data_IF_328198934564
#
_entry.id   IF_328198934564
#
_cell.length_a   1.000
_cell.length_b   1.000
_cell.length_c   1.000
_cell.angle_alpha   90.00
_cell.angle_beta   90.00
_cell.angle_gamma   90.00
#
_symmetry.space_group_name_H-M   'P 1'
#
loop_
_entity.id
_entity.type
_entity.pdbx_description
1 polymer ?
#
# COMPACT_ATOMS: atom_id res chain seq x y z
N UNK A 1 1.00 16.42 -22.00
CA UNK A 1 1.87 17.62 -21.02
C UNK A 1 1.58 18.10 -19.89
N UNK A 2 0.51 18.45 -19.70
CA UNK A 2 0.09 19.12 -18.25
C UNK A 2 0.52 18.06 -16.77
N UNK A 3 -0.46 16.74 -17.49
CA UNK A 3 0.16 15.60 -16.05
C UNK A 3 0.96 15.29 -15.89
N UNK A 4 2.10 14.94 -16.59
CA UNK A 4 3.31 15.17 -16.78
C UNK A 4 4.37 15.78 -15.95
N UNK A 5 4.18 17.08 -16.36
CA UNK A 5 4.82 18.26 -15.20
C UNK A 5 4.25 18.39 -13.80
N UNK A 6 2.34 17.78 -13.48
CA UNK A 6 2.04 17.56 -12.46
C UNK A 6 2.81 16.42 -11.64
N UNK A 7 2.95 15.04 -12.08
CA UNK A 7 3.93 14.22 -11.57
C UNK A 7 4.95 14.69 -11.39
N UNK A 8 5.82 14.96 -12.09
CA UNK A 8 7.52 15.53 -11.90
C UNK A 8 7.54 16.58 -10.98
N UNK A 9 6.24 17.58 -10.58
CA UNK A 9 6.53 18.19 -9.46
C UNK A 9 6.16 17.81 -8.00
N UNK A 10 5.62 16.82 -8.57
CA UNK A 10 5.16 16.13 -6.95
C UNK A 10 6.25 14.96 -6.40
N UNK A 11 6.44 14.42 -7.55
CA UNK A 11 7.61 12.90 -7.38
C UNK A 11 8.90 13.34 -8.08
N UNK A 12 9.87 13.85 -7.30
CA UNK A 12 11.19 14.39 -8.14
C UNK A 12 11.95 13.60 -8.45
N UNK A 13 11.98 12.66 -7.78
CA UNK A 13 13.45 11.29 -7.50
C UNK A 13 12.95 9.73 -7.67
N UNK A 14 13.32 9.29 -8.38
CA UNK A 14 14.24 9.56 -9.31
C UNK A 14 13.47 9.68 -10.65
N UNK A 15 14.08 10.25 -11.56
CA UNK A 15 13.56 11.48 -13.17
C UNK A 15 13.15 9.76 -13.80
N UNK A 16 12.40 10.25 -14.66
CA UNK A 16 10.81 9.35 -15.49
C UNK A 16 12.18 8.70 -16.54
N UNK A 17 13.45 9.35 -16.55
CA UNK A 17 14.32 8.63 -17.77
C UNK A 17 15.20 7.75 -17.39
N UNK A 18 14.97 7.02 -16.36
CA UNK A 18 16.02 5.83 -16.28
C UNK A 18 15.26 4.57 -16.44
N UNK A 19 16.65 4.00 -16.73
CA UNK A 19 16.15 2.64 -17.72
C UNK A 19 16.29 1.42 -17.55
N UNK A 20 15.67 1.58 -16.10
CA UNK A 20 15.22 0.44 -15.43
C UNK A 20 13.88 -0.42 -15.93
N UNK A 21 13.73 -1.66 -15.71
CA UNK A 21 12.85 -2.25 -16.09
C UNK A 21 11.83 -2.09 -16.80
N UNK A 22 11.13 -2.51 -18.10
CA UNK A 22 9.73 -2.43 -18.26
C UNK A 22 9.41 -3.61 -17.87
N UNK A 23 8.37 -4.19 -16.98
CA UNK A 23 8.14 -5.18 -17.02
C UNK A 23 7.75 -5.89 -18.24
N UNK A 24 8.59 -6.87 -18.39
CA UNK A 24 8.51 -8.09 -19.98
C UNK A 24 6.89 -7.67 -20.30
N UNK A 25 6.66 -7.79 -21.52
CA UNK A 25 5.68 -7.94 -22.30
C UNK A 25 4.66 -8.95 -21.57
N UNK A 26 5.49 -10.30 -21.31
CA UNK A 26 5.16 -11.29 -20.51
C UNK A 26 4.06 -11.15 -19.47
N UNK A 27 4.39 -10.52 -18.93
CA UNK A 27 4.33 -10.36 -17.41
C UNK A 27 2.33 -10.10 -17.37
N UNK A 28 1.69 -11.43 -16.55
CA UNK A 28 0.33 -10.90 -16.61
C UNK A 28 -0.13 -9.59 -15.83
N UNK A 29 -0.86 -8.92 -16.38
CA UNK A 29 -1.56 -7.38 -16.06
C UNK A 29 -1.52 -7.78 -14.76
N UNK A 30 -2.10 -8.31 -13.97
CA UNK A 30 -2.83 -8.55 -12.48
C UNK A 30 -1.84 -8.42 -11.49
N UNK A 31 -0.49 -9.42 -12.01
CA UNK A 31 1.03 -9.46 -11.12
C UNK A 31 1.61 -8.15 -11.26
N UNK A 32 1.63 -7.49 -12.22
CA UNK A 32 2.01 -5.97 -12.22
C UNK A 32 1.70 -5.61 -11.44
N UNK A 33 0.29 -5.45 -11.49
CA UNK A 33 -0.32 -4.56 -10.35
C UNK A 33 -0.68 -4.94 -9.29
N UNK A 34 -0.12 -6.02 -8.84
CA UNK A 34 -0.09 -6.40 -7.61
C UNK A 34 1.22 -5.86 -7.07
N UNK A 35 2.20 -6.41 -7.88
CA UNK A 35 3.69 -5.62 -7.02
C UNK A 35 3.45 -4.27 -7.36
N UNK A 36 3.58 -3.19 -7.65
CA UNK A 36 3.16 -2.48 -7.67
C UNK A 36 2.31 -1.29 -6.62
N UNK A 37 1.35 -2.59 -5.93
CA UNK A 37 0.48 -2.54 -4.95
C UNK A 37 1.29 -2.57 -3.28
N UNK A 38 2.08 -3.69 -3.73
CA UNK A 38 2.90 -4.34 -2.47
C UNK A 38 3.94 -3.03 -2.30
N UNK A 39 4.50 -2.62 -3.18
CA UNK A 39 5.78 -1.19 -3.24
C UNK A 39 5.25 0.01 -2.79
N UNK A 40 4.29 0.36 -3.28
CA UNK A 40 3.07 1.37 -2.53
C UNK A 40 3.19 1.04 -0.90
N UNK A 41 2.27 -0.19 -0.93
CA UNK A 41 2.06 -0.20 0.54
C UNK A 41 3.43 -0.47 1.34
N UNK A 42 4.54 -1.07 1.31
CA UNK A 42 5.96 -1.03 1.68
C UNK A 42 6.28 0.31 2.03
N UNK A 43 6.27 0.89 1.06
CA UNK A 43 6.65 2.56 0.99
C UNK A 43 6.05 3.26 2.52
N UNK A 44 5.02 2.88 1.94
CA UNK A 44 3.63 4.07 3.34
C UNK A 44 4.30 3.38 4.71
N UNK A 45 4.71 1.85 5.08
CA UNK A 45 4.86 1.40 6.23
C UNK A 45 6.34 1.62 6.50
N UNK A 46 7.13 2.08 5.70
CA UNK A 46 8.72 2.25 6.08
C UNK A 46 8.78 4.03 6.55
N UNK A 47 7.81 5.06 5.46
CA UNK A 47 7.13 6.22 6.29
C UNK A 47 6.76 6.05 7.52
N UNK A 48 5.55 5.67 8.19
CA UNK A 48 5.26 5.36 9.25
C UNK A 48 6.47 4.81 10.22
N UNK A 49 7.34 3.94 10.14
CA UNK A 49 8.53 3.43 11.13
C UNK A 49 9.03 4.87 11.32
N UNK A 50 9.97 5.37 10.00
CA UNK A 50 10.46 6.21 10.68
C UNK A 50 10.10 7.70 11.14
N UNK A 51 8.80 7.63 10.92
CA UNK A 51 8.43 8.56 11.74
C UNK A 51 7.69 8.58 13.22
N UNK A 52 7.11 7.22 13.68
CA UNK A 52 7.40 6.71 14.87
C UNK A 52 8.76 6.45 15.55
N UNK A 53 9.82 6.29 14.90
CA UNK A 53 10.93 6.35 15.83
C UNK A 53 11.38 8.06 15.72
N UNK A 54 11.32 8.85 15.56
CA UNK A 54 11.47 10.30 15.65
C UNK A 54 10.36 10.73 16.63
N UNK A 55 9.30 10.25 16.69
CA UNK A 55 8.15 10.55 17.95
C UNK A 55 8.87 9.91 18.62
N UNK A 56 9.36 8.48 19.25
CA UNK A 56 9.54 7.87 20.12
C UNK A 56 11.14 8.58 20.57
N UNK A 57 12.05 9.08 19.36
CA UNK A 57 13.25 9.76 20.16
C UNK A 57 13.42 11.29 20.68
N UNK A 58 11.75 11.68 20.03
CA UNK A 58 11.67 13.10 20.65
C UNK A 58 10.82 13.26 21.96
N UNK A 59 10.61 11.72 22.30
CA UNK A 59 9.37 11.70 23.46
C UNK A 59 7.90 12.14 23.15
N UNK A 60 7.82 13.19 22.54
CA UNK A 60 6.65 14.26 22.31
C UNK A 60 6.62 15.28 22.55
N UNK A 61 8.10 15.51 23.36
CA UNK A 61 7.79 17.03 23.91
C UNK A 61 8.62 18.24 23.35
N UNK A 62 9.38 17.99 21.91
CA UNK A 62 9.52 18.86 21.40
C UNK A 62 8.92 18.75 20.21
N UNK A 63 8.50 20.17 19.43
CA UNK A 63 7.82 20.28 18.34
C UNK A 63 8.65 19.32 17.32
N UNK A 64 8.23 18.94 16.32
CA UNK A 64 9.07 18.49 15.34
C UNK A 64 8.91 19.44 13.78
N UNK A 65 8.13 18.67 12.91
CA UNK A 65 7.69 19.60 11.49
C UNK A 65 7.05 20.69 12.27
N UNK A 66 7.28 22.11 11.99
CA UNK A 66 6.15 23.25 12.22
C UNK A 66 4.59 22.58 11.58
N UNK A 67 4.82 22.08 10.52
CA UNK A 67 3.69 21.91 9.32
C UNK A 67 2.56 20.70 10.30
N UNK A 68 3.34 20.15 11.15
CA UNK A 68 2.65 18.95 12.14
C UNK A 68 1.82 19.56 12.75
N UNK A 69 2.06 20.73 13.81
CA UNK A 69 1.53 21.43 14.72
C UNK A 69 1.99 21.02 15.96
N UNK A 70 0.66 20.54 16.98
CA UNK A 70 1.07 20.41 18.25
C UNK A 70 1.73 19.07 18.25
N UNK A 71 2.54 18.22 19.35
CA UNK A 71 2.78 17.22 19.86
C UNK A 71 0.97 16.22 19.49
N UNK A 72 -0.24 16.37 20.06
CA UNK A 72 -0.99 15.72 19.91
C UNK A 72 -1.59 15.82 18.66
N UNK A 73 -1.38 17.15 17.61
CA UNK A 73 -1.48 17.05 16.10
C UNK A 73 -1.12 15.98 15.30
N UNK A 74 0.09 16.30 15.67
CA UNK A 74 0.78 15.13 15.16
C UNK A 74 0.82 13.47 15.39
N UNK A 75 0.09 13.23 16.20
CA UNK A 75 -0.31 11.44 16.57
C UNK A 75 -1.63 11.38 15.80
N UNK A 76 -2.52 12.78 15.84
CA UNK A 76 -3.17 12.52 15.27
C UNK A 76 -3.01 12.51 13.69
N UNK A 77 -2.35 12.95 13.06
CA UNK A 77 -1.99 13.07 11.63
C UNK A 77 -1.48 11.54 11.10
N UNK A 78 -0.49 10.63 12.53
CA UNK A 78 0.11 9.57 12.13
C UNK A 78 -0.64 8.62 12.26
N UNK A 79 -2.02 8.81 13.40
CA UNK A 79 -2.71 7.87 13.37
C UNK A 79 -4.49 8.09 11.58
N UNK A 80 -4.14 8.87 11.92
CA UNK A 80 -4.85 8.96 10.12
C UNK A 80 -3.97 8.17 8.81
N UNK A 81 -2.87 8.68 8.25
CA UNK A 81 -1.97 7.86 7.83
C UNK A 81 -1.56 6.43 7.84
N UNK A 82 -1.83 6.02 9.60
CA UNK A 82 -1.77 4.49 9.59
C UNK A 82 -3.30 3.95 9.00
N UNK A 83 -4.52 4.50 9.54
CA UNK A 83 -5.82 4.26 8.55
C UNK A 83 -5.77 4.52 7.51
N UNK A 84 -5.64 4.75 6.83
CA UNK A 84 -5.08 5.18 5.32
C UNK A 84 -4.40 3.91 5.07
N UNK A 85 -3.36 3.75 5.07
CA UNK A 85 -2.56 2.58 5.06
C UNK A 85 -3.15 1.07 5.30
N UNK A 86 -3.92 0.97 6.73
CA UNK A 86 -5.00 -0.16 6.91
C UNK A 86 -5.50 -0.45 5.73
N UNK A 87 -6.55 0.67 5.50
CA UNK A 87 -7.46 0.79 4.28
C UNK A 87 -7.02 -0.36 3.06
N UNK A 88 -6.07 0.52 2.88
CA UNK A 88 -5.16 0.05 1.10
C UNK A 88 -4.97 -1.65 1.48
N UNK A 89 -4.24 -1.60 2.56
CA UNK A 89 -3.91 -3.60 2.90
C UNK A 89 -5.07 -4.31 2.92
N UNK A 90 -6.14 -3.93 3.72
CA UNK A 90 -7.32 -4.40 3.59
C UNK A 90 -7.78 -5.04 2.54
N UNK A 91 -7.92 -4.03 1.83
CA UNK A 91 -8.90 -4.08 0.43
C UNK A 91 -7.73 -5.00 -0.72
N UNK A 92 -6.43 -4.37 -0.72
CA UNK A 92 -5.60 -5.41 -1.18
C UNK A 92 -5.52 -7.18 -0.68
N UNK A 93 -5.56 -7.10 0.27
CA UNK A 93 -5.60 -8.18 0.75
C UNK A 93 -7.09 -8.85 -0.01
N UNK A 94 -8.28 -8.47 0.29
CA UNK A 94 -9.08 -8.50 0.12
C UNK A 94 -9.62 -9.03 -1.62
N UNK A 95 -8.60 -8.04 -2.62
CA UNK A 95 -8.57 -8.28 -4.10
C UNK A 95 -7.80 -9.91 -4.17
N UNK A 96 -6.81 -10.01 -3.74
CA UNK A 96 -6.14 -11.06 -3.37
C UNK A 96 -7.33 -12.51 -3.42
N UNK A 97 -7.56 -12.34 -2.40
CA UNK A 97 -8.64 -13.40 -1.85
C UNK A 97 -9.74 -13.70 -2.47
N UNK A 98 -10.02 -12.69 -3.22
CA UNK A 98 -11.31 -12.99 -4.27
C UNK A 98 -11.38 -13.20 -5.45
N UNK A 99 -10.04 -12.53 -5.89
CA UNK A 99 -9.46 -12.75 -7.37
C UNK A 99 -8.70 -13.32 -7.76
N UNK A 100 -7.70 -13.12 -7.57
CA UNK A 100 -5.82 -13.65 -8.04
C UNK A 100 -5.80 -15.11 -7.18
N UNK A 101 -6.33 -15.44 -5.93
CA UNK A 101 -5.88 -16.88 -5.13
C UNK A 101 -6.73 -17.85 -5.61
N UNK A 102 -8.53 -17.48 -5.84
CA UNK A 102 -9.04 -18.15 -6.52
C UNK A 102 -9.16 -18.55 -8.24
N UNK A 103 -8.23 -17.74 -9.10
CA UNK A 103 -7.65 -18.08 -9.81
C UNK A 103 -6.74 -19.05 -10.00
N UNK A 104 -5.17 -19.10 -8.83
CA UNK A 104 -4.34 -20.07 -8.76
C UNK A 104 -5.23 -21.38 -8.43
N UNK A 105 -6.40 -21.43 -7.32
CA UNK A 105 -6.75 -22.71 -6.51
C UNK A 105 -7.35 -23.25 -7.49
N UNK A 106 -7.83 -22.41 -8.94
CA UNK A 106 -8.62 -23.38 -9.91
C UNK A 106 -7.62 -24.09 -10.96
N UNK A 107 -6.62 -23.52 -10.82
CA UNK A 107 -4.69 -24.13 -11.48
C UNK A 107 -4.36 -25.48 -10.93
N UNK A 108 -3.95 -25.15 -9.82
CA UNK A 108 -3.64 -26.32 -8.35
C UNK A 108 -4.24 -25.88 -7.42
N UNK A 109 -4.47 -27.24 -6.48
CA UNK A 109 -5.25 -26.79 -5.02
C UNK A 109 -4.19 -26.75 -4.19
N UNK A 110 -4.25 -26.01 -3.07
CA UNK A 110 -3.86 -25.28 -1.92
C UNK A 110 -2.45 -24.38 -2.28
N UNK A 111 -2.16 -23.72 -3.49
CA UNK A 111 -1.23 -23.03 -3.69
C UNK A 111 -1.00 -21.49 -2.89
N UNK A 112 -2.60 -20.79 -2.89
CA UNK A 112 -2.76 -19.51 -2.15
C UNK A 112 -2.78 -19.81 -0.14
N UNK A 113 -2.99 -21.27 0.00
CA UNK A 113 -3.44 -21.60 1.45
C UNK A 113 -2.79 -20.55 2.53
N UNK A 114 -1.42 -20.85 2.50
CA UNK A 114 -0.56 -20.20 3.32
C UNK A 114 -0.52 -18.76 3.22
N UNK A 115 -0.25 -18.10 2.03
CA UNK A 115 -0.87 -16.70 1.92
C UNK A 115 -2.50 -15.94 2.89
N UNK A 116 -3.25 -17.09 2.62
CA UNK A 116 -4.76 -16.66 3.26
C UNK A 116 -4.10 -16.65 4.57
N UNK A 117 -3.84 -17.57 5.21
CA UNK A 117 -3.25 -18.25 6.95
C UNK A 117 -2.48 -17.13 6.97
N UNK A 118 -1.97 -16.23 6.24
CA UNK A 118 -0.96 -15.16 7.10
C UNK A 118 -2.12 -13.85 6.90
N UNK A 119 -2.83 -13.51 6.23
CA UNK A 119 -3.73 -12.44 6.35
C UNK A 119 -4.47 -12.78 7.36
N UNK A 120 -4.71 -13.70 7.51
CA UNK A 120 -5.67 -14.27 8.86
C UNK A 120 -5.42 -13.76 10.09
N UNK A 121 -3.63 -13.89 10.10
CA UNK A 121 -2.40 -13.41 11.21
C UNK A 121 -2.05 -12.23 11.43
N UNK A 122 -2.18 -11.51 10.26
CA UNK A 122 -1.75 -10.19 10.33
C UNK A 122 -2.92 -9.16 10.73
N UNK A 123 -3.84 -9.19 10.18
CA UNK A 123 -5.19 -8.42 10.69
C UNK A 123 -5.27 -8.39 12.56
N UNK A 124 -5.14 -9.41 13.26
CA UNK A 124 -5.44 -8.69 14.95
C UNK A 124 -3.73 -7.89 15.14
N UNK A 125 -2.80 -7.92 14.33
CA UNK A 125 -1.67 -7.36 14.79
C UNK A 125 -1.34 -6.03 13.87
N UNK A 126 -2.66 -5.57 13.05
CA UNK A 126 -2.61 -4.74 12.33
C UNK A 126 -3.45 -3.59 13.17
N UNK A 127 -4.64 -4.38 13.49
CA UNK A 127 -5.99 -3.71 14.55
C UNK A 127 -4.86 -3.13 16.17
N UNK A 128 -4.18 -3.96 16.11
CA UNK A 128 -3.58 -3.73 17.87
C UNK A 128 -2.69 -2.28 17.28
N UNK A 129 -1.97 -2.22 16.25
CA UNK A 129 -1.61 -1.07 16.36
C UNK A 129 -2.04 0.18 16.40
N UNK A 130 -3.28 -0.73 15.28
CA UNK A 130 -4.28 0.87 15.55
C UNK A 130 -4.97 1.48 16.67
N UNK A 131 -5.20 0.48 17.71
CA UNK A 131 -5.49 0.72 19.36
C UNK A 131 -4.31 1.09 19.74
N UNK A 132 -2.78 0.90 19.69
CA UNK A 132 -2.12 1.59 20.42
C UNK A 132 -1.84 2.99 19.70
N UNK A 133 -1.82 3.17 19.11
CA UNK A 133 -2.52 4.84 18.68
C UNK A 133 -3.19 5.48 18.93
N UNK A 134 -4.29 5.02 18.89
CA UNK A 134 -5.29 5.62 19.34
C UNK A 134 -5.09 5.97 21.34
N UNK A 135 -4.56 4.74 21.56
CA UNK A 135 -4.12 5.39 23.52
C UNK A 135 -3.31 6.17 23.58
N UNK A 136 -2.02 6.36 22.75
CA UNK A 136 -1.10 7.53 22.92
C UNK A 136 -1.75 8.76 22.41
N UNK A 137 -2.78 8.77 21.67
CA UNK A 137 -3.40 9.91 21.44
C UNK A 137 -4.18 10.71 22.37
N UNK A 138 -4.53 10.03 23.61
CA UNK A 138 -4.89 10.35 24.98
C UNK A 138 -4.23 10.60 25.94
N UNK A 139 -2.57 10.47 25.66
CA UNK A 139 -1.63 10.27 26.89
C UNK A 139 -1.20 11.83 27.17
N UNK A 140 -0.64 12.10 28.32
CA UNK A 140 0.13 13.36 28.32
C UNK A 140 1.14 13.43 27.67
N UNK A 141 1.28 14.05 26.40
CA UNK A 141 2.68 14.47 25.63
C UNK A 141 3.96 14.66 26.48
N UNK A 142 5.35 13.77 26.54
CA UNK A 142 6.01 13.92 27.08
C UNK A 142 6.03 13.22 28.77
N UNK A 143 4.90 12.88 29.13
CA UNK A 143 4.76 11.64 30.16
C UNK A 143 5.96 10.39 29.77
N UNK A 144 6.37 9.99 30.78
CA UNK A 144 7.50 8.45 30.97
C UNK A 144 6.75 7.80 29.96
N UNK A 145 5.19 7.61 30.27
CA UNK A 145 3.89 6.77 30.00
C UNK A 145 3.76 6.44 28.59
N UNK A 146 3.87 8.02 28.11
CA UNK A 146 4.12 8.53 26.44
C UNK A 146 5.10 8.28 26.00
N UNK A 147 6.17 8.35 26.46
CA UNK A 147 7.42 8.17 25.66
C UNK A 147 7.81 6.76 25.74
N UNK A 148 7.55 5.61 26.84
CA UNK A 148 7.02 4.46 26.59
C UNK A 148 6.36 3.98 25.39
N UNK A 149 4.78 3.91 25.62
CA UNK A 149 4.11 3.65 24.65
C UNK A 149 3.93 3.78 23.05
N UNK A 150 4.99 5.29 22.76
CA UNK A 150 5.88 5.61 21.73
C UNK A 150 7.06 4.96 20.86
N UNK A 151 7.87 4.06 21.70
CA UNK A 151 8.82 3.20 21.79
C UNK A 151 8.13 1.84 21.73
N UNK A 152 7.68 1.15 22.34
CA UNK A 152 6.27 0.15 21.64
C UNK A 152 5.99 0.42 20.86
N UNK A 153 5.08 1.11 20.49
CA UNK A 153 4.48 1.40 19.19
C UNK A 153 5.62 1.47 17.85
N UNK A 154 6.46 2.09 17.94
CA UNK A 154 7.76 1.49 16.94
C UNK A 154 8.26 0.38 16.70
N UNK A 155 8.61 -0.02 18.05
CA UNK A 155 9.05 -1.52 17.83
C UNK A 155 7.99 -2.60 17.40
N UNK A 156 6.43 -2.30 17.47
CA UNK A 156 5.61 -3.03 16.57
C UNK A 156 5.53 -2.94 15.21
N UNK A 157 5.73 -1.51 14.99
CA UNK A 157 5.54 -1.44 13.37
C UNK A 157 6.38 -1.88 12.48
N UNK A 158 7.77 -1.70 13.64
CA UNK A 158 9.02 -2.76 12.96
C UNK A 158 8.89 -3.74 12.52
N UNK A 159 8.31 -4.45 13.21
CA UNK A 159 7.79 -6.51 13.34
C UNK A 159 7.17 -6.17 11.83
N UNK A 160 5.67 -5.59 12.10
CA UNK A 160 5.09 -5.17 10.79
C UNK A 160 5.60 -5.64 9.61
N UNK A 161 6.63 -3.90 9.34
CA UNK A 161 7.60 -3.79 8.21
C UNK A 161 8.07 -5.18 7.63
N UNK A 162 8.80 -6.00 8.64
CA UNK A 162 9.44 -7.22 8.04
C UNK A 162 8.44 -8.06 7.84
N UNK A 163 7.41 -8.52 8.45
CA UNK A 163 6.19 -9.09 8.11
C UNK A 163 5.95 -9.12 6.50
N UNK A 164 5.32 -7.88 6.77
CA UNK A 164 5.19 -7.18 4.95
C UNK A 164 5.97 -7.58 3.96
N UNK A 165 7.55 -7.17 4.47
CA UNK A 165 8.63 -7.74 3.19
C UNK A 165 8.49 -8.64 3.36
N UNK A 166 8.46 -10.23 4.44
CA UNK A 166 8.74 -11.14 3.70
C UNK A 166 7.39 -11.96 2.82
N UNK A 167 6.45 -11.59 3.56
CA UNK A 167 5.30 -11.93 2.91
C UNK A 167 5.12 -11.42 1.43
N UNK A 168 5.46 -10.13 0.71
CA UNK A 168 5.01 -9.85 -0.13
C UNK A 168 6.66 -10.32 -1.10
N UNK A 169 7.73 -10.21 -0.26
CA UNK A 169 8.43 -11.39 -1.41
C UNK A 169 8.13 -12.57 -1.78
N UNK A 170 8.13 -13.79 -0.84
CA UNK A 170 7.14 -14.63 -0.96
C UNK A 170 6.53 -14.73 -1.81
N UNK A 171 5.30 -13.60 -2.00
CA UNK A 171 3.92 -14.11 -3.27
C UNK A 171 4.67 -13.71 -4.23
N UNK A 172 5.71 -12.26 -4.21
CA UNK A 172 6.21 -12.29 -5.42
C UNK A 172 7.34 -13.30 -6.11
N UNK A 173 7.57 -13.49 -5.52
CA UNK A 173 9.17 -14.90 -5.94
C UNK A 173 8.05 -15.95 -6.11
N UNK A 174 7.54 -16.66 -5.05
CA UNK A 174 7.06 -17.95 -5.19
C UNK A 174 5.24 -18.32 -6.01
N UNK A 175 4.66 -17.43 -5.40
CA UNK A 175 2.93 -17.23 -5.67
C UNK A 175 2.89 -16.35 -6.90
N UNK A 176 3.05 -15.09 -7.19
CA UNK A 176 2.80 -14.09 -7.90
C UNK A 176 3.36 -14.74 -9.48
N UNK A 177 4.54 -15.71 -9.57
CA UNK A 177 4.89 -16.30 -11.10
C UNK A 177 4.08 -17.33 -11.73
N UNK A 178 3.45 -17.82 -10.54
CA UNK A 178 2.55 -18.94 -11.01
C UNK A 178 1.17 -18.76 -11.87
N UNK A 179 0.86 -17.13 -11.92
CA UNK A 179 0.03 -16.81 -12.53
C UNK A 179 0.06 -17.09 -13.79
N UNK A 180 1.17 -16.70 -14.54
CA UNK A 180 1.41 -17.41 -15.62
C UNK A 180 1.51 -18.77 -16.33
N UNK A 181 1.24 -19.39 -15.53
CA UNK A 181 0.92 -20.95 -15.68
C UNK A 181 -0.62 -21.16 -15.60
N UNK A 182 -1.52 -20.40 -15.85
CA UNK A 182 -2.88 -20.32 -15.53
C UNK A 182 -3.20 -19.60 -17.13
N UNK A 183 -2.26 -19.65 -18.40
CA UNK A 183 -2.53 -19.02 -19.58
C UNK A 183 -3.43 -18.28 -20.42
N UNK A 184 -4.10 -17.66 -19.54
CA UNK A 184 -5.06 -16.50 -19.56
C UNK A 184 -4.66 -15.59 -20.64
N UNK A 185 -5.71 -15.46 -21.51
CA UNK A 185 -5.28 -14.69 -23.02
C UNK A 185 -5.54 -13.40 -22.66
N UNK A 186 -5.39 -12.80 -23.59
CA UNK A 186 -5.55 -11.14 -22.92
C UNK A 186 -6.10 -10.21 -22.25
N UNK A 187 -7.82 -10.61 -22.88
CA UNK A 187 -8.90 -10.01 -22.90
C UNK A 187 -9.40 -10.77 -21.84
N UNK A 188 -8.74 -11.73 -21.13
CA UNK A 188 -8.88 -12.61 -19.92
C UNK A 188 -8.29 -11.96 -18.97
N UNK A 189 -6.92 -11.32 -18.94
CA UNK A 189 -6.24 -10.75 -17.99
C UNK A 189 -6.59 -9.22 -17.65
N UNK A 190 -6.96 -8.46 -19.03
CA UNK A 190 -7.70 -7.09 -19.21
C UNK A 190 -8.97 -7.29 -17.76
N UNK A 191 -10.23 -8.36 -17.67
CA UNK A 191 -11.04 -8.71 -17.44
C UNK A 191 -10.75 -9.28 -15.81
N UNK A 192 -9.75 -9.41 -15.55
CA UNK A 192 -9.42 -10.00 -14.41
C UNK A 192 -8.78 -8.89 -13.48
N UNK A 193 -7.83 -8.11 -14.67
CA UNK A 193 -7.47 -7.06 -13.93
C UNK A 193 -8.55 -5.96 -13.13
N UNK A 194 -9.62 -5.64 -14.12
CA UNK A 194 -10.77 -4.81 -14.13
C UNK A 194 -11.21 -5.38 -13.01
N UNK A 195 -12.17 -6.80 -12.43
CA UNK A 195 -12.02 -7.31 -11.35
C UNK A 195 -11.49 -6.94 -10.14
N UNK A 196 -10.20 -6.98 -10.10
CA UNK A 196 -9.58 -6.59 -9.39
C UNK A 196 -9.60 -5.31 -8.63
N UNK A 197 -9.83 -4.54 -10.04
CA UNK A 197 -9.60 -2.64 -9.84
C UNK A 197 -11.33 -2.48 -8.86
N UNK A 198 -12.38 -3.66 -9.19
CA UNK A 198 -13.40 -3.16 -9.14
C UNK A 198 -13.53 -3.46 -7.12
N UNK A 199 -12.82 -4.25 -6.52
CA UNK A 199 -12.75 -4.99 -5.56
C UNK A 199 -11.98 -4.08 -4.91
N UNK A 200 -10.79 -3.62 -5.20
CA UNK A 200 -10.18 -1.85 -4.85
C UNK A 200 -10.98 -0.59 -5.09
N UNK A 201 -12.14 -0.75 -4.96
CA UNK A 201 -12.89 0.38 -5.27
C UNK A 201 -13.07 1.61 -4.37
N UNK A 202 -13.17 1.14 -3.20
CA UNK A 202 -12.97 1.48 -1.85
C UNK A 202 -12.19 2.82 -1.84
N UNK A 203 -11.05 1.98 -1.66
CA UNK A 203 -9.64 2.67 -1.65
C UNK A 203 -9.42 3.51 -2.88
N UNK A 204 -9.65 3.16 -3.94
CA UNK A 204 -9.51 4.14 -5.63
C UNK A 204 -10.15 5.20 -5.56
N UNK A 205 -11.37 5.23 -4.92
CA UNK A 205 -12.44 6.46 -4.46
C UNK A 205 -11.98 7.19 -3.62
N UNK A 206 -10.92 7.48 -2.82
CA UNK A 206 -10.52 8.70 -1.82
C UNK A 206 -9.50 8.48 -1.53
N UNK A 207 -8.42 7.15 -1.69
CA UNK A 207 -7.19 7.02 -0.78
C UNK A 207 -5.76 6.97 -2.12
N UNK A 208 -6.94 7.11 -3.68
CA UNK A 208 -6.05 6.64 -4.72
C UNK A 208 -4.68 8.10 -4.66
N UNK A 209 -4.55 9.01 -4.62
CA UNK A 209 -3.37 9.92 -4.30
C UNK A 209 -2.69 9.49 -3.36
N UNK A 210 -3.07 8.79 -2.11
CA UNK A 210 -2.51 8.50 -0.78
C UNK A 210 -1.41 6.85 -1.48
N UNK A 211 -2.11 6.44 -2.15
CA UNK A 211 -1.87 5.62 -2.90
C UNK A 211 -0.18 5.52 -3.96
N UNK A 212 -0.48 6.50 -4.99
CA UNK A 212 0.14 7.00 -5.80
C UNK A 212 1.52 7.16 -5.38
N UNK A 213 1.37 8.42 -3.98
CA UNK A 213 2.46 8.75 -2.75
C UNK A 213 3.41 7.74 -2.32
N UNK A 214 3.28 6.30 -2.36
CA UNK A 214 4.34 5.14 -2.37
C UNK A 214 4.66 4.91 -3.28
N UNK A 215 4.79 5.46 -4.75
CA UNK A 215 5.11 4.77 -5.61
C UNK A 215 6.16 6.06 -6.35
N UNK A 216 7.40 5.37 -6.93
CA UNK A 216 8.46 6.04 -7.95
C UNK A 216 7.41 6.39 -8.82
N UNK A 217 8.06 7.57 -9.77
CA UNK A 217 7.43 8.73 -10.59
C UNK A 217 6.54 7.40 -12.11
N UNK A 218 7.16 6.61 -12.38
CA UNK A 218 7.32 5.42 -13.17
C UNK A 218 6.47 4.56 -12.85
N UNK A 219 6.32 3.85 -11.50
CA UNK A 219 5.61 2.45 -11.02
C UNK A 219 4.42 3.44 -10.87
N UNK A 220 3.94 4.88 -10.52
CA UNK A 220 2.41 5.37 -10.76
C UNK A 220 2.42 5.72 -12.11
N UNK A 221 3.09 5.80 -13.12
CA UNK A 221 2.64 6.17 -14.76
C UNK A 221 1.95 4.39 -14.82
N UNK A 222 3.23 3.72 -14.62
CA UNK A 222 2.78 2.30 -15.04
C UNK A 222 1.29 1.88 -14.48
N UNK A 223 1.24 2.47 -13.39
CA UNK A 223 -0.28 1.62 -12.41
C UNK A 223 -1.44 2.68 -13.45
N UNK A 224 -0.98 3.82 -13.34
CA UNK A 224 -2.07 4.70 -14.21
C UNK A 224 -2.20 3.72 -15.97
N UNK A 225 -1.24 2.96 -16.11
CA UNK A 225 -1.56 3.14 -17.75
C UNK A 225 -2.23 1.50 -17.61
N UNK A 226 -1.59 0.82 -16.26
CA UNK A 226 -3.09 -0.89 -16.29
C UNK A 226 -4.34 -0.26 -15.86
N UNK A 227 -4.71 1.12 -15.20
CA UNK A 227 -6.06 1.27 -15.00
C UNK A 227 -6.42 1.43 -16.45
N UNK A 228 -5.84 2.48 -17.21
CA UNK A 228 -6.57 2.85 -18.23
C UNK A 228 -6.71 1.40 -19.41
N UNK A 229 -6.33 0.69 -18.89
CA UNK A 229 -6.75 -0.92 -20.10
C UNK A 229 -8.04 -1.53 -19.46
N UNK A 230 -8.63 -0.62 -18.29
CA UNK A 230 -9.65 -0.96 -18.35
C UNK A 230 -11.10 -0.69 -18.89
N UNK A 231 -12.46 -1.37 -19.42
CA UNK A 231 -13.21 -1.11 -20.13
C UNK A 231 -14.24 -0.23 -20.01
N UNK A 232 -14.74 -0.45 -18.17
CA UNK A 232 -15.26 1.07 -17.90
C UNK A 232 -14.53 2.12 -17.92
N UNK A 233 -14.96 2.88 -18.91
CA UNK A 233 -14.39 4.59 -19.12
C UNK A 233 -14.55 5.30 -18.23
N UNK A 234 -16.24 4.98 -17.41
CA UNK A 234 -16.20 6.11 -16.60
C UNK A 234 -15.91 6.15 -15.11
N UNK A 235 -15.46 4.63 -15.22
CA UNK A 235 -14.47 4.02 -13.49
C UNK A 235 -13.20 4.93 -13.53
N UNK A 236 -12.74 4.25 -14.86
CA UNK A 236 -11.64 4.90 -15.18
C UNK A 236 -11.45 6.62 -14.73
N UNK A 237 -11.85 7.35 -15.21
CA UNK A 237 -12.11 8.53 -15.10
C UNK A 237 -12.51 9.14 -13.97
N UNK A 238 -13.27 8.68 -13.24
CA UNK A 238 -13.87 8.89 -11.95
C UNK A 238 -12.23 8.35 -10.61
N UNK A 239 -11.43 7.25 -10.96
CA UNK A 239 -10.35 7.51 -10.31
C UNK A 239 -8.78 7.86 -10.71
N UNK A 240 -8.89 8.74 -11.60
CA UNK A 240 -8.51 9.98 -12.74
C UNK A 240 -8.42 11.28 -11.90
N UNK A 241 -9.40 11.08 -11.71
CA UNK A 241 -10.29 12.84 -11.51
C UNK A 241 -9.63 12.90 -9.85
N UNK A 242 -9.24 11.75 -9.09
CA UNK A 242 -8.80 11.71 -7.84
C UNK A 242 -7.24 12.12 -7.83
N UNK A 243 -6.50 12.17 -8.64
CA UNK A 243 -5.65 12.62 -8.62
C UNK A 243 -4.97 14.33 -8.21
N UNK A 244 -5.93 14.80 -9.07
CA UNK A 244 -6.36 16.04 -8.94
C UNK A 244 -7.17 17.06 -8.16
N UNK A 245 -8.09 16.13 -7.10
CA UNK A 245 -8.77 16.64 -6.11
C UNK A 245 -7.56 16.15 -4.92
#
# INVERSE_FOLDING_TARGET
ETLLRYIDSKFPSPPLMSNGSRYDETTPLVVSAAILQHRSMIWHVERLVRWAEDLATRGGRTRGDPVMGSPRMEVRKFGRSYSQLLEVMLEHAQMEERIVFPIMEMADRGLSKAANEEHARDLPIMNGIKEDIKSIGVLDSGSPVCQEALFNLSTRLKTLQEHCKEHFQEEERDLLPLMEATELSREQQERVLEQCLDVMQGTHSHLFRFFLEGLLPRDALQYLDLITRCSDKEQVASILRKIFE
#
